data_IF_425034571768
#
_entry.id   IF_425034571768
#
_cell.length_a   1.000
_cell.length_b   1.000
_cell.length_c   1.000
_cell.angle_alpha   90.00
_cell.angle_beta   90.00
_cell.angle_gamma   90.00
#
_symmetry.space_group_name_H-M   'P 1'
#
loop_
_entity.id
_entity.type
_entity.pdbx_description
1 polymer ?
#
# COMPACT_ATOMS: atom_id res chain seq x y z
N UNK A 1 25.51 19.78 26.13
CA UNK A 1 24.20 19.76 25.44
C UNK A 1 24.35 18.92 23.76
N UNK A 2 25.70 19.09 23.57
CA UNK A 2 25.58 18.31 21.94
C UNK A 2 25.50 16.27 22.12
N UNK A 3 26.19 16.33 23.37
CA UNK A 3 26.15 14.46 23.72
C UNK A 3 24.49 13.70 23.16
N UNK A 4 23.60 14.78 24.05
CA UNK A 4 22.03 13.85 24.03
C UNK A 4 21.40 13.66 22.98
N UNK A 5 21.69 15.26 22.30
CA UNK A 5 21.34 15.70 21.20
C UNK A 5 21.30 14.89 19.68
N UNK A 6 22.91 14.41 19.72
CA UNK A 6 23.70 12.90 19.10
C UNK A 6 22.63 11.74 19.29
N UNK A 7 22.99 11.47 20.68
CA UNK A 7 22.52 10.29 20.48
C UNK A 7 20.78 9.96 20.03
N UNK A 8 20.22 11.02 20.58
CA UNK A 8 18.47 10.91 20.13
C UNK A 8 18.35 11.04 18.57
N UNK A 9 19.44 12.31 17.84
CA UNK A 9 19.32 12.07 16.34
C UNK A 9 19.53 9.84 15.84
N UNK A 10 20.48 9.62 16.54
CA UNK A 10 20.47 8.12 16.55
C UNK A 10 19.72 7.42 16.63
N UNK A 11 19.41 7.67 17.45
CA UNK A 11 17.82 6.54 17.79
C UNK A 11 16.59 7.14 17.37
N UNK A 12 16.59 8.06 16.33
CA UNK A 12 15.29 8.01 15.72
C UNK A 12 15.96 7.85 14.23
N UNK A 13 16.78 7.67 13.94
CA UNK A 13 17.32 7.16 12.60
C UNK A 13 17.27 5.52 12.53
N UNK A 14 17.36 4.75 13.73
CA UNK A 14 17.09 3.28 14.08
C UNK A 14 15.63 3.18 13.96
N UNK A 15 15.02 3.94 14.42
CA UNK A 15 13.73 3.36 14.47
C UNK A 15 12.65 4.30 13.37
N UNK A 16 13.36 4.91 12.26
CA UNK A 16 13.12 5.08 10.89
C UNK A 16 13.16 3.76 10.21
N UNK A 17 14.63 3.55 10.11
CA UNK A 17 15.07 1.95 9.80
C UNK A 17 14.05 0.89 10.29
N UNK A 18 13.59 0.66 10.92
CA UNK A 18 12.62 -0.69 11.71
C UNK A 18 11.29 0.24 10.85
N UNK A 19 11.05 1.14 10.90
CA UNK A 19 9.58 0.96 10.54
C UNK A 19 9.88 0.81 8.90
N UNK A 20 10.52 1.24 7.96
CA UNK A 20 10.78 1.35 6.77
C UNK A 20 10.98 -0.54 6.60
N UNK A 21 11.56 -1.65 7.56
CA UNK A 21 11.41 -2.60 7.27
C UNK A 21 9.79 -2.81 7.37
N UNK A 22 9.25 -2.69 8.57
CA UNK A 22 7.80 -3.36 9.08
C UNK A 22 6.63 -2.58 7.63
N UNK A 23 7.18 -1.53 7.23
CA UNK A 23 6.23 -1.05 6.18
C UNK A 23 6.78 -2.04 4.80
N UNK A 24 7.63 -2.43 4.29
CA UNK A 24 7.90 -3.49 3.25
C UNK A 24 7.21 -4.52 3.95
N UNK A 25 7.57 -5.06 4.64
CA UNK A 25 6.34 -6.25 5.37
C UNK A 25 5.01 -6.40 5.18
N UNK A 26 4.45 -5.37 5.48
CA UNK A 26 3.12 -4.66 5.27
C UNK A 26 2.20 -4.34 3.74
N UNK A 27 3.32 -4.10 3.16
CA UNK A 27 2.89 -4.15 1.24
C UNK A 27 2.89 -5.51 1.36
N UNK A 28 3.84 -6.04 1.63
CA UNK A 28 3.86 -7.63 0.97
C UNK A 28 2.58 -8.53 1.27
N UNK A 29 1.80 -8.67 3.02
CA UNK A 29 0.17 -8.51 2.98
C UNK A 29 -0.38 -7.88 2.77
N UNK A 30 -0.16 -7.15 1.72
CA UNK A 30 -1.63 -6.39 1.27
C UNK A 30 -2.77 -5.42 2.55
N UNK A 31 -1.83 -5.65 3.63
CA UNK A 31 -2.93 -5.31 5.07
C UNK A 31 -2.60 -3.50 4.76
N UNK A 32 -3.44 -2.89 4.15
CA UNK A 32 -3.78 -1.18 4.32
C UNK A 32 -3.80 -0.51 5.31
N UNK A 33 -4.55 -1.39 6.11
CA UNK A 33 -5.27 -0.98 7.46
C UNK A 33 -4.00 -0.77 8.51
N UNK A 34 -2.59 -1.41 8.55
CA UNK A 34 -1.15 -1.76 9.34
C UNK A 34 -0.82 -0.78 8.47
N UNK A 35 -0.65 -0.84 7.04
CA UNK A 35 -0.04 0.36 6.91
C UNK A 35 0.13 1.79 7.17
N UNK A 36 -1.29 2.47 7.01
CA UNK A 36 -1.48 3.85 7.43
C UNK A 36 -0.95 4.16 8.67
N UNK A 37 -1.23 2.73 9.69
CA UNK A 37 -0.76 3.48 10.71
C UNK A 37 1.39 3.39 11.13
N UNK A 38 1.81 2.49 10.14
CA UNK A 38 3.00 2.79 9.86
C UNK A 38 3.65 4.23 9.56
N UNK A 39 2.80 4.64 8.80
CA UNK A 39 2.97 5.89 8.31
C UNK A 39 2.90 7.02 9.13
N UNK A 40 1.77 6.95 9.77
CA UNK A 40 1.88 7.39 10.41
C UNK A 40 2.58 7.74 11.61
N UNK A 41 3.74 6.87 12.46
CA UNK A 41 4.14 6.47 12.48
C UNK A 41 6.05 7.00 12.16
N UNK A 42 5.87 6.75 10.63
CA UNK A 42 6.85 7.35 9.77
C UNK A 42 6.97 9.03 9.93
N UNK A 43 6.38 9.55 10.13
CA UNK A 43 5.67 11.23 9.91
C UNK A 43 6.19 11.54 11.36
N UNK A 44 5.76 11.45 12.83
CA UNK A 44 6.13 11.18 13.61
C UNK A 44 7.93 11.56 13.93
N UNK A 45 8.13 10.18 13.35
CA UNK A 45 9.77 9.79 13.66
C UNK A 45 10.64 11.01 12.70
N UNK A 46 10.15 11.13 11.58
CA UNK A 46 11.00 11.90 10.94
C UNK A 46 10.92 13.60 11.03
N UNK A 47 9.53 13.92 11.70
CA UNK A 47 9.62 15.33 12.29
C UNK A 47 10.71 15.33 13.05
N UNK A 48 10.72 14.59 14.03
CA UNK A 48 11.87 13.95 15.16
C UNK A 48 12.95 14.36 15.16
N UNK A 49 13.57 13.60 13.92
CA UNK A 49 14.80 13.68 13.01
C UNK A 49 15.31 14.92 12.54
N UNK A 50 14.06 15.47 11.93
CA UNK A 50 14.81 17.12 11.32
C UNK A 50 14.96 17.83 12.38
N UNK A 51 13.80 17.98 13.47
CA UNK A 51 14.01 18.59 15.28
C UNK A 51 15.53 18.26 15.59
N UNK A 52 15.91 16.84 15.63
CA UNK A 52 17.01 16.40 16.46
C UNK A 52 18.32 16.91 15.68
N UNK A 53 18.31 17.14 14.21
CA UNK A 53 19.45 17.58 13.26
C UNK A 53 19.37 18.96 13.54
N UNK A 54 18.69 19.76 13.34
CA UNK A 54 19.09 21.19 13.54
C UNK A 54 19.31 21.74 14.84
N UNK A 55 19.32 20.72 15.82
CA UNK A 55 19.75 21.06 17.28
C UNK A 55 20.84 20.26 17.89
N UNK A 56 21.03 19.47 16.98
CA UNK A 56 22.64 18.81 16.80
C UNK A 56 24.07 19.01 16.76
N UNK A 57 24.92 19.30 17.40
CA UNK A 57 25.84 19.79 17.11
C UNK A 57 27.02 19.29 16.13
N UNK A 58 26.73 18.22 15.29
CA UNK A 58 27.58 16.88 15.14
C UNK A 58 28.92 17.09 14.40
N UNK A 59 29.49 16.34 14.83
CA UNK A 59 30.78 16.58 13.77
C UNK A 59 30.78 15.93 12.21
N UNK A 60 31.63 16.54 11.35
CA UNK A 60 32.03 16.05 10.14
C UNK A 60 31.62 14.42 10.03
N UNK A 61 32.38 13.74 10.72
CA UNK A 61 32.25 12.46 10.50
C UNK A 61 31.00 11.66 10.72
N UNK A 62 30.75 11.94 12.18
CA UNK A 62 29.36 11.79 12.26
C UNK A 62 28.64 12.33 11.51
N UNK A 63 28.44 12.62 10.69
CA UNK A 63 27.11 13.80 10.04
C UNK A 63 27.38 12.44 8.34
N UNK A 64 28.77 12.69 7.95
CA UNK A 64 29.39 11.59 6.77
C UNK A 64 28.44 9.99 6.99
N UNK A 65 28.81 9.63 8.27
CA UNK A 65 27.90 8.37 8.52
C UNK A 65 26.62 8.33 8.38
N UNK A 66 26.19 9.86 9.04
CA UNK A 66 24.40 10.07 9.23
C UNK A 66 23.96 9.96 7.84
N UNK A 67 24.31 10.95 6.79
CA UNK A 67 24.05 10.77 5.96
C UNK A 67 24.16 9.40 4.39
N UNK A 68 25.36 8.43 5.20
CA UNK A 68 25.41 7.13 4.38
C UNK A 68 23.63 6.43 4.66
N UNK A 69 23.73 6.43 5.98
CA UNK A 69 22.43 6.27 6.58
C UNK A 69 20.89 6.47 6.17
N UNK A 70 20.97 7.79 6.31
CA UNK A 70 19.21 8.22 5.35
C UNK A 70 19.82 7.80 4.06
N UNK A 71 20.92 7.91 3.08
CA UNK A 71 20.62 7.63 1.79
C UNK A 71 20.08 5.87 1.43
N UNK A 72 20.51 5.38 2.54
CA UNK A 72 19.67 3.33 2.75
C UNK A 72 18.39 3.83 2.62
N UNK A 73 17.89 4.88 3.96
CA UNK A 73 16.92 4.70 4.27
C UNK A 73 16.04 5.22 3.32
N UNK A 74 16.33 5.74 2.21
CA UNK A 74 15.61 6.68 0.92
C UNK A 74 15.15 5.84 -0.14
N UNK A 75 16.55 4.75 -0.33
CA UNK A 75 16.63 3.87 -1.00
C UNK A 75 15.70 2.30 -1.01
N UNK A 76 15.74 2.52 0.54
CA UNK A 76 14.73 0.99 0.53
C UNK A 76 13.17 1.87 1.04
N UNK A 77 13.24 2.92 1.16
CA UNK A 77 11.86 3.53 1.21
C UNK A 77 10.98 3.78 -0.49
N UNK A 78 12.24 4.08 -1.62
CA UNK A 78 11.77 3.94 -2.98
C UNK A 78 11.56 2.43 -3.18
N UNK A 79 11.81 1.71 -2.92
CA UNK A 79 11.59 -0.08 -3.41
C UNK A 79 10.45 0.23 -2.71
N UNK A 80 10.17 -0.07 -1.66
CA UNK A 80 8.68 0.26 -0.79
C UNK A 80 7.90 1.17 -1.85
N UNK A 81 8.07 2.32 -2.28
CA UNK A 81 6.92 2.71 -3.02
C UNK A 81 6.82 2.18 -4.33
N UNK A 82 7.38 1.64 -5.02
CA UNK A 82 7.51 0.80 -6.20
C UNK A 82 6.90 -0.67 -5.82
N UNK A 83 7.34 -1.30 -4.79
CA UNK A 83 6.24 -2.04 -4.66
C UNK A 83 4.96 -2.21 -4.19
N UNK A 84 4.21 -0.91 -3.96
CA UNK A 84 3.09 -0.34 -3.79
C UNK A 84 2.51 -0.09 -4.89
N UNK A 85 3.34 0.54 -5.75
CA UNK A 85 2.94 0.96 -6.68
C UNK A 85 2.33 -0.18 -7.59
N UNK A 86 3.50 -1.00 -7.42
CA UNK A 86 3.14 -2.76 -8.62
C UNK A 86 1.70 -2.60 -7.95
N UNK A 87 1.59 -3.43 -6.46
CA UNK A 87 0.49 -4.11 -6.02
C UNK A 87 -0.53 -3.29 -6.77
N UNK A 88 -0.99 -1.86 -6.59
CA UNK A 88 -2.02 -1.17 -6.88
C UNK A 88 -2.63 -1.22 -8.76
N UNK A 89 -1.40 -1.85 -9.20
CA UNK A 89 -1.50 -2.14 -10.55
C UNK A 89 -2.16 -3.13 -10.94
N UNK A 90 -1.69 -4.00 -10.18
CA UNK A 90 -2.59 -5.44 -9.93
C UNK A 90 -3.52 -5.35 -9.47
N UNK A 91 -4.12 -4.83 -8.54
CA UNK A 91 -5.21 -4.89 -7.73
C UNK A 91 -6.63 -3.98 -9.07
N UNK A 92 -6.05 -3.11 -9.34
CA UNK A 92 -6.87 -2.31 -10.28
C UNK A 92 -7.27 -3.27 -11.60
N UNK A 93 -6.29 -4.22 -12.57
CA UNK A 93 -6.26 -5.06 -13.42
C UNK A 93 -7.41 -6.49 -12.71
N UNK A 94 -7.26 -6.66 -11.80
CA UNK A 94 -8.40 -7.70 -10.99
C UNK A 94 -9.31 -7.01 -11.18
N UNK A 95 -9.30 -5.97 -10.69
CA UNK A 95 -10.98 -5.44 -10.54
C UNK A 95 -11.74 -5.04 -12.14
N UNK A 96 -10.58 -4.86 -12.87
CA UNK A 96 -11.45 -4.73 -14.38
C UNK A 96 -11.72 -5.76 -15.23
N UNK A 97 -10.85 -7.18 -14.99
CA UNK A 97 -10.92 -8.64 -14.53
C UNK A 97 -12.57 -8.74 -14.37
N UNK A 98 -12.75 -8.65 -13.41
CA UNK A 98 -13.63 -8.83 -12.37
C UNK A 98 -15.37 -8.18 -12.75
N UNK A 99 -15.01 -6.83 -13.53
CA UNK A 99 -15.91 -6.26 -14.08
C UNK A 99 -16.44 -6.97 -15.13
N UNK A 100 -15.76 -7.03 -15.83
CA UNK A 100 -15.62 -7.59 -17.27
C UNK A 100 -16.84 -9.13 -17.27
N UNK A 101 -15.81 -10.28 -16.19
CA UNK A 101 -16.37 -11.42 -15.93
C UNK A 101 -18.10 -11.07 -15.14
N UNK A 102 -18.51 -10.01 -14.56
CA UNK A 102 -19.79 -9.63 -13.93
C UNK A 102 -21.01 -9.26 -15.21
N UNK A 103 -20.03 -8.50 -15.98
CA UNK A 103 -21.08 -8.01 -17.55
C UNK A 103 -21.34 -9.47 -18.10
N UNK A 104 -20.37 -10.49 -18.07
CA UNK A 104 -20.16 -11.21 -19.30
C UNK A 104 -21.61 -12.36 -18.64
N UNK A 105 -21.42 -12.85 -17.15
CA UNK A 105 -22.38 -13.15 -16.29
C UNK A 105 -23.84 -12.51 -16.58
N UNK A 106 -23.73 -11.27 -16.54
CA UNK A 106 -25.39 -10.52 -16.62
C UNK A 106 -25.71 -11.12 -17.75
N UNK A 107 -25.04 -10.80 -18.74
CA UNK A 107 -25.53 -11.43 -20.34
C UNK A 107 -25.86 -12.47 -20.69
N UNK A 108 -25.71 -13.65 -19.79
CA UNK A 108 -26.05 -15.27 -19.72
C UNK A 108 -27.03 -14.98 -18.86
N UNK A 109 -27.43 -14.58 -17.77
CA UNK A 109 -28.72 -14.32 -16.95
C UNK A 109 -29.70 -13.75 -17.65
N UNK A 110 -29.41 -12.71 -18.56
CA UNK A 110 -30.61 -12.42 -19.52
C UNK A 110 -31.15 -13.39 -20.42
N UNK A 111 -30.33 -13.83 -21.37
CA UNK A 111 -29.95 -15.34 -22.16
C UNK A 111 -31.18 -16.15 -21.61
N UNK A 112 -30.81 -17.13 -20.81
CA UNK A 112 -31.61 -17.63 -19.76
C UNK A 112 -32.81 -17.18 -19.33
N UNK A 113 -33.10 -16.29 -18.92
CA UNK A 113 -34.28 -15.31 -18.05
C UNK A 113 -35.23 -15.60 -19.97
N UNK A 114 -34.95 -14.83 -20.53
CA UNK A 114 -35.53 -15.09 -21.82
C UNK A 114 -36.27 -15.90 -22.75
N UNK A 115 -34.69 -16.82 -22.74
CA UNK A 115 -35.46 -18.35 -23.28
C UNK A 115 -36.51 -19.17 -21.88
N UNK A 116 -35.99 -18.96 -20.98
CA UNK A 116 -37.46 -19.65 -19.91
C UNK A 116 -39.04 -18.76 -20.05
N UNK A 117 -38.74 -17.12 -20.34
CA UNK A 117 -40.07 -16.89 -20.55
C UNK A 117 -40.87 -17.14 -22.01
N UNK A 118 -39.69 -17.19 -23.43
CA UNK A 118 -40.11 -17.89 -24.56
C UNK A 118 -41.23 -19.56 -24.56
N UNK A 119 -39.96 -20.22 -23.29
CA UNK A 119 -40.53 -21.50 -23.03
C UNK A 119 -41.92 -21.70 -22.35
N UNK A 120 -42.19 -20.81 -21.26
CA UNK A 120 -43.66 -20.58 -20.73
C UNK A 120 -44.24 -20.08 -21.80
N UNK A 121 -44.89 -19.14 -22.23
CA UNK A 121 -45.20 -18.66 -23.42
C UNK A 121 -46.01 -19.31 -24.52
N UNK A 122 -45.03 -20.49 -24.69
CA UNK A 122 -44.49 -21.69 -25.54
C UNK A 122 -45.85 -22.54 -25.31
N UNK A 123 -45.90 -23.06 -24.15
CA UNK A 123 -46.61 -24.15 -23.53
C UNK A 123 -48.41 -23.47 -23.08
N UNK A 124 -48.31 -22.67 -22.85
CA UNK A 124 -49.68 -21.93 -22.44
C UNK A 124 -50.33 -21.74 -23.33
N UNK A 125 -50.32 -21.18 -25.09
CA UNK A 125 -50.39 -21.81 -26.10
C UNK A 125 -50.77 -22.72 -26.67
N UNK A 126 -50.41 -23.53 -26.26
CA UNK A 126 -50.87 -25.44 -26.64
C UNK A 126 -51.91 -26.04 -25.86
N UNK A 127 -52.02 -25.49 -24.38
CA UNK A 127 -53.15 -25.94 -24.10
C UNK A 127 -54.46 -24.89 -24.05
N UNK A 128 -54.18 -24.22 -24.90
CA UNK A 128 -55.80 -23.30 -24.67
C UNK A 128 -56.12 -23.82 -25.96
N UNK A 129 -56.75 -25.03 -26.84
CA UNK A 129 -57.18 -25.35 -28.02
C UNK A 129 -58.03 -26.48 -27.35
#
# INVERSE_FOLDING_TARGET
MGEKSEAALWRLLEDLEDLIEQEAFVIKQYSFDELGKVLEKKETVIQGLVKASQESGINRKTNEEFGRRMDRVLGSQRDNSDELLHNMELVKQELQNNARAKGKLRGIKGTYGSMSAVVSSGQQAKHSV
#
